data_IF_773454210837
#
_entry.id   IF_773454210837
#
_cell.length_a   1.000
_cell.length_b   1.000
_cell.length_c   1.000
_cell.angle_alpha   90.00
_cell.angle_beta   90.00
_cell.angle_gamma   90.00
#
_symmetry.space_group_name_H-M   'P 1'
#
loop_
_entity.id
_entity.type
_entity.pdbx_description
1 polymer ?
#
# COMPACT_ATOMS: atom_id res chain seq x y z
N UNK A 1 14.35 -1.76 38.09
CA UNK A 1 13.13 -1.35 37.49
C UNK A 1 12.21 -0.54 38.33
N UNK A 2 11.92 -0.88 39.86
CA UNK A 2 11.48 0.09 40.96
C UNK A 2 11.68 1.45 40.83
N UNK A 3 13.24 1.61 40.77
CA UNK A 3 13.43 3.15 40.84
C UNK A 3 13.22 3.88 39.56
N UNK A 4 13.21 3.18 38.23
CA UNK A 4 12.76 3.87 37.00
C UNK A 4 11.18 3.97 37.24
N UNK A 5 10.05 2.87 37.74
CA UNK A 5 8.93 3.64 37.68
C UNK A 5 8.63 4.38 39.02
N UNK A 6 9.33 4.35 39.86
CA UNK A 6 9.03 5.21 40.78
C UNK A 6 9.77 6.80 40.17
N UNK A 7 10.79 6.91 39.47
CA UNK A 7 11.15 8.47 38.47
C UNK A 7 9.91 8.57 38.01
N UNK A 8 9.27 7.63 36.93
CA UNK A 8 8.48 8.03 35.70
C UNK A 8 7.27 8.27 36.80
N UNK A 9 6.46 7.48 38.08
CA UNK A 9 5.50 7.90 38.63
C UNK A 9 6.00 9.53 38.97
N UNK A 10 6.75 10.01 39.58
CA UNK A 10 6.93 10.81 41.08
C UNK A 10 7.50 12.12 40.34
N UNK A 11 8.26 12.32 38.73
CA UNK A 11 9.16 13.46 38.44
C UNK A 11 8.17 13.07 37.15
N UNK A 12 7.82 12.28 36.25
CA UNK A 12 7.12 12.27 35.02
C UNK A 12 5.47 12.74 34.97
N UNK A 13 4.84 11.33 36.06
CA UNK A 13 3.81 11.38 35.50
C UNK A 13 2.58 11.44 36.89
N UNK A 14 3.39 11.66 38.05
CA UNK A 14 2.69 12.48 38.89
C UNK A 14 2.58 14.07 39.43
N UNK A 15 1.46 14.21 39.94
CA UNK A 15 0.90 15.72 40.23
C UNK A 15 1.45 17.05 39.64
N UNK A 16 3.26 17.72 40.21
CA UNK A 16 3.73 19.08 39.31
C UNK A 16 2.86 19.42 37.49
N UNK A 17 3.87 18.39 36.97
CA UNK A 17 3.13 18.81 35.45
C UNK A 17 1.26 18.06 35.16
N UNK A 18 0.77 17.19 35.72
CA UNK A 18 -0.39 17.19 35.56
C UNK A 18 -1.34 17.95 36.18
N UNK A 19 -0.71 18.46 37.40
CA UNK A 19 -1.76 19.66 38.22
C UNK A 19 -1.92 21.02 37.58
N UNK A 20 -0.43 21.15 36.62
CA UNK A 20 -0.34 22.58 36.22
C UNK A 20 -0.91 22.57 34.87
N UNK A 21 -0.62 21.47 34.31
CA UNK A 21 -0.87 21.68 32.60
C UNK A 21 -2.40 20.69 32.36
N UNK A 22 -2.36 19.94 33.31
CA UNK A 22 -3.52 18.70 32.64
C UNK A 22 -2.78 17.75 32.05
N UNK A 23 -4.11 16.41 31.97
CA UNK A 23 -3.51 15.59 31.88
C UNK A 23 -3.23 15.39 30.30
N UNK A 24 -4.09 16.09 29.45
CA UNK A 24 -3.93 16.23 28.23
C UNK A 24 -2.64 16.77 27.50
N UNK A 25 -1.43 17.16 28.67
CA UNK A 25 -0.18 17.36 28.23
C UNK A 25 1.01 16.24 28.73
N UNK A 26 0.22 15.39 28.57
CA UNK A 26 1.14 13.74 28.24
C UNK A 26 0.72 13.67 26.92
N UNK A 27 1.49 13.47 25.80
CA UNK A 27 1.42 12.68 24.74
C UNK A 27 1.79 11.31 24.43
N UNK A 28 0.99 10.17 24.53
CA UNK A 28 1.90 8.99 24.99
C UNK A 28 2.37 8.66 23.08
N UNK A 29 3.06 8.34 22.89
CA UNK A 29 3.71 7.85 21.33
C UNK A 29 4.55 6.44 21.69
N UNK A 30 4.00 5.94 20.73
CA UNK A 30 4.34 4.63 20.15
C UNK A 30 3.96 4.50 18.97
N UNK A 31 4.89 3.30 18.37
CA UNK A 31 4.59 2.98 16.94
C UNK A 31 5.55 1.77 16.34
N UNK A 32 4.70 0.94 15.44
CA UNK A 32 5.11 -0.47 15.40
C UNK A 32 6.21 -1.20 15.69
N UNK A 33 6.72 -1.82 16.25
CA UNK A 33 7.51 -2.44 16.84
C UNK A 33 7.45 -4.19 17.23
N UNK A 34 6.64 -4.60 18.22
CA UNK A 34 5.18 -6.09 18.60
C UNK A 34 3.95 -5.65 18.55
N UNK A 35 3.50 -5.44 16.95
CA UNK A 35 2.19 -5.21 16.51
C UNK A 35 1.42 -6.60 17.63
N UNK A 36 1.82 -7.15 18.23
CA UNK A 36 0.49 -8.22 19.58
C UNK A 36 -0.09 -7.10 19.86
N UNK A 37 -1.66 -8.25 20.02
CA UNK A 37 -2.91 -7.67 20.59
C UNK A 37 -2.81 -6.67 21.83
N UNK A 38 -1.82 -7.32 22.88
CA UNK A 38 -1.45 -6.75 24.36
C UNK A 38 -0.43 -5.83 24.58
N UNK A 39 0.21 -5.99 23.17
CA UNK A 39 1.34 -4.99 23.71
C UNK A 39 1.27 -3.51 22.66
N UNK A 40 0.41 -3.87 21.20
CA UNK A 40 -0.10 -2.47 20.59
C UNK A 40 -1.46 -1.96 21.01
N UNK A 41 -2.52 -2.47 20.99
CA UNK A 41 -3.58 -2.02 20.87
C UNK A 41 -4.36 -1.77 22.35
N UNK A 42 -3.52 -2.33 23.46
CA UNK A 42 -4.19 -2.80 24.55
C UNK A 42 -3.85 -2.20 26.01
N UNK A 43 -2.44 -2.29 26.30
CA UNK A 43 -2.63 -2.16 28.05
C UNK A 43 -2.10 -0.93 27.89
N UNK A 44 -1.08 0.00 27.28
CA UNK A 44 -1.09 1.32 27.13
C UNK A 44 -2.02 1.97 26.92
N UNK A 45 -3.57 1.97 25.92
CA UNK A 45 -4.19 2.61 25.78
C UNK A 45 -5.13 2.63 26.75
N UNK A 46 -5.44 1.54 27.80
CA UNK A 46 -5.94 1.71 29.08
C UNK A 46 -5.42 2.15 29.90
N UNK A 47 -4.13 2.38 30.15
CA UNK A 47 -3.68 3.16 31.12
C UNK A 47 -3.91 4.76 30.79
N UNK A 48 -3.41 5.41 29.78
CA UNK A 48 -3.45 6.50 29.23
C UNK A 48 -4.62 7.27 28.89
N UNK A 49 -5.71 6.20 28.68
CA UNK A 49 -7.36 6.57 28.59
C UNK A 49 -7.60 6.91 30.31
N UNK A 50 -7.34 5.83 31.46
CA UNK A 50 -7.77 5.95 32.70
C UNK A 50 -6.84 7.51 33.13
N UNK A 51 -5.59 7.66 32.71
CA UNK A 51 -5.08 8.69 32.96
C UNK A 51 -5.46 10.68 32.32
N UNK A 52 -6.57 10.16 30.97
CA UNK A 52 -7.21 11.64 30.49
C UNK A 52 -5.74 12.31 29.90
N UNK A 53 -4.53 11.22 29.14
CA UNK A 53 -3.84 11.67 28.12
C UNK A 53 -4.25 12.38 26.87
N UNK A 54 -3.25 13.16 26.41
CA UNK A 54 -4.05 13.01 24.86
C UNK A 54 -4.03 11.79 24.06
N UNK A 55 -4.80 12.01 23.04
CA UNK A 55 -4.81 10.54 22.13
C UNK A 55 -4.05 11.28 20.85
N UNK A 56 -3.50 10.35 20.70
CA UNK A 56 -2.23 10.15 19.23
C UNK A 56 -2.72 9.27 18.44
N UNK A 57 -3.59 9.66 16.82
CA UNK A 57 -3.19 8.45 16.05
C UNK A 57 -2.04 7.71 15.75
N UNK A 58 -1.84 6.95 16.18
CA UNK A 58 -0.80 5.91 16.24
C UNK A 58 0.01 5.32 14.53
N UNK A 59 -0.08 6.31 13.77
CA UNK A 59 0.44 5.88 12.86
C UNK A 59 1.29 6.83 11.68
N UNK A 60 2.47 6.26 10.69
CA UNK A 60 3.59 7.07 10.51
C UNK A 60 3.09 6.77 8.90
N UNK A 61 3.16 5.56 8.61
CA UNK A 61 3.18 5.17 6.95
C UNK A 61 1.86 4.04 6.74
N UNK A 62 0.99 4.26 7.07
CA UNK A 62 -0.49 3.44 6.87
C UNK A 62 -1.53 4.43 6.79
N UNK A 63 -1.81 5.24 6.97
CA UNK A 63 -3.17 6.31 7.31
C UNK A 63 -3.60 5.97 5.46
N UNK A 64 -2.61 7.03 4.69
CA UNK A 64 -3.05 7.73 3.77
C UNK A 64 -3.67 5.84 2.74
N UNK A 65 -2.62 5.34 2.54
CA UNK A 65 -3.50 4.09 2.18
C UNK A 65 -4.58 3.23 3.01
N UNK A 66 -4.55 3.36 4.25
CA UNK A 66 -5.08 2.77 4.97
C UNK A 66 -6.81 3.49 4.62
N UNK A 67 -6.90 4.83 4.58
CA UNK A 67 -7.92 5.67 4.13
C UNK A 67 -8.39 4.98 2.68
N UNK A 68 -7.32 5.10 1.32
CA UNK A 68 -7.96 4.65 0.15
C UNK A 68 -8.42 3.89 0.49
N UNK A 69 -8.24 2.60 0.79
CA UNK A 69 -8.83 1.25 0.85
C UNK A 69 -10.49 1.64 1.65
N UNK A 70 -10.23 1.92 2.85
CA UNK A 70 -11.74 2.06 3.01
C UNK A 70 -12.17 2.73 2.36
N UNK A 71 -11.94 3.46 2.00
CA UNK A 71 -12.97 4.46 0.92
C UNK A 71 -12.92 3.29 -0.49
N UNK A 72 -12.28 2.62 -1.15
CA UNK A 72 -12.87 1.84 -2.20
C UNK A 72 -13.47 0.66 -2.02
N UNK A 73 -12.99 0.20 -0.74
CA UNK A 73 -14.02 -1.22 -0.67
C UNK A 73 -14.72 -1.18 0.75
N UNK A 74 -14.26 -0.53 1.33
CA UNK A 74 -15.30 -0.32 3.08
C UNK A 74 -14.36 -0.60 4.30
N UNK A 75 -13.44 -1.30 3.73
CA UNK A 75 -12.39 -2.13 4.91
C UNK A 75 -11.07 -1.85 4.31
N UNK A 76 -9.87 -2.41 5.79
CA UNK A 76 -8.30 -2.10 4.69
C UNK A 76 -8.67 -3.67 4.78
N UNK A 77 -8.36 -3.87 3.64
CA UNK A 77 -7.98 -5.66 3.47
C UNK A 77 -6.33 -5.28 2.10
N UNK A 78 -5.90 -6.56 2.91
CA UNK A 78 -5.12 -6.87 1.49
C UNK A 78 -4.99 -8.63 1.61
N UNK A 79 -4.24 -8.85 0.17
CA UNK A 79 -4.04 -10.08 -0.19
C UNK A 79 -3.71 -11.36 0.56
N UNK A 80 -4.05 -12.32 0.88
CA UNK A 80 -3.54 -13.31 2.18
C UNK A 80 -2.38 -13.78 0.89
N UNK A 81 -1.41 -14.18 1.62
CA UNK A 81 0.07 -14.21 1.19
C UNK A 81 0.05 -15.55 0.47
N UNK A 82 -0.50 -16.64 0.57
CA UNK A 82 -0.58 -18.02 -0.16
C UNK A 82 -1.43 -17.61 -1.46
N UNK A 83 -2.39 -16.46 -1.84
CA UNK A 83 -2.91 -16.31 -3.04
C UNK A 83 -1.80 -15.76 -3.96
N UNK A 84 -0.84 -15.47 -3.86
CA UNK A 84 -0.14 -14.63 -4.48
C UNK A 84 0.60 -15.54 -5.42
N UNK A 85 0.67 -17.26 -4.87
CA UNK A 85 1.25 -18.56 -6.04
C UNK A 85 0.36 -18.69 -7.22
N UNK A 86 -0.70 -18.26 -6.87
CA UNK A 86 -2.04 -18.20 -7.67
C UNK A 86 -1.24 -16.99 -8.58
N UNK A 87 -1.19 -16.16 -8.87
CA UNK A 87 -1.27 -14.69 -9.98
C UNK A 87 -0.63 -15.49 -11.15
N UNK A 88 -0.72 -14.75 -12.43
CA UNK A 88 -0.21 -14.66 -13.51
C UNK A 88 0.08 -13.16 -13.95
N UNK A 89 0.33 -12.32 -12.67
CA UNK A 89 0.90 -11.39 -12.90
C UNK A 89 1.25 -10.75 -11.24
N UNK A 90 2.43 -10.43 -11.32
CA UNK A 90 2.48 -9.66 -9.09
C UNK A 90 3.70 -8.19 -9.97
N UNK A 91 2.71 -7.37 -9.58
CA UNK A 91 3.26 -6.09 -9.66
C UNK A 91 3.71 -5.50 -7.82
N UNK A 92 4.70 -5.24 -7.89
CA UNK A 92 5.20 -4.45 -6.22
C UNK A 92 5.66 -3.12 -6.69
N UNK A 93 4.43 -2.46 -6.47
CA UNK A 93 4.26 -1.08 -6.69
C UNK A 93 4.93 -0.35 -5.24
N UNK A 94 5.91 0.29 -5.43
CA UNK A 94 6.46 0.88 -4.22
C UNK A 94 6.70 0.29 -3.01
N UNK A 95 7.36 -1.05 -3.38
CA UNK A 95 7.58 -2.35 -2.06
C UNK A 95 8.59 -3.14 -2.29
N UNK A 96 9.40 -2.57 -0.97
CA UNK A 96 10.77 -3.71 -0.99
C UNK A 96 10.68 -4.87 -0.33
N UNK A 97 10.63 -6.03 -0.84
CA UNK A 97 9.34 -7.32 -0.12
C UNK A 97 11.02 -7.52 0.60
N UNK A 98 11.96 -7.84 -0.05
CA UNK A 98 13.22 -8.12 0.40
C UNK A 98 13.97 -7.31 1.59
N UNK A 99 13.40 -6.09 1.74
CA UNK A 99 13.54 -5.21 3.33
C UNK A 99 12.19 -4.76 4.52
N UNK A 100 11.28 -5.13 4.22
CA UNK A 100 10.33 -4.92 4.92
C UNK A 100 9.01 -6.29 4.95
N UNK A 101 8.73 -7.23 3.75
CA UNK A 101 7.71 -8.36 3.90
C UNK A 101 9.13 -9.77 3.09
N UNK A 102 9.63 -10.02 4.00
CA UNK A 102 10.55 -11.33 3.10
C UNK A 102 9.83 -13.10 3.32
N UNK A 103 8.75 -12.62 4.17
CA UNK A 103 7.74 -13.93 4.52
C UNK A 103 7.23 -13.82 3.44
N UNK A 104 6.63 -12.73 2.06
CA UNK A 104 6.16 -12.78 1.53
C UNK A 104 6.87 -13.68 -0.27
N UNK A 105 8.11 -13.48 -0.30
CA UNK A 105 8.64 -14.19 -1.01
C UNK A 105 8.95 -15.52 -1.77
N UNK A 106 8.63 -16.53 -0.74
CA UNK A 106 8.64 -17.93 -1.01
C UNK A 106 7.38 -17.74 -1.97
N UNK A 107 6.38 -16.90 -1.90
CA UNK A 107 4.94 -17.33 -2.53
C UNK A 107 4.78 -16.76 -3.76
N UNK A 108 5.56 -15.58 -3.85
CA UNK A 108 6.35 -14.91 -5.14
C UNK A 108 7.07 -15.79 -5.98
N UNK A 109 8.23 -16.58 -5.39
CA UNK A 109 8.91 -17.36 -6.39
C UNK A 109 7.95 -18.73 -6.76
N UNK A 110 7.07 -19.09 -5.75
CA UNK A 110 5.92 -20.46 -6.00
C UNK A 110 4.97 -19.63 -7.49
N UNK A 111 4.82 -18.63 -7.68
CA UNK A 111 3.96 -17.55 -8.72
C UNK A 111 5.02 -18.04 -10.08
N UNK A 112 6.11 -17.53 -10.27
CA UNK A 112 7.23 -17.60 -10.64
C UNK A 112 7.46 -18.54 -11.51
N UNK A 113 7.63 -19.86 -10.52
CA UNK A 113 7.55 -20.94 -11.15
C UNK A 113 6.50 -21.72 -11.91
N UNK A 114 5.32 -21.30 -11.61
CA UNK A 114 4.19 -21.36 -12.41
C UNK A 114 3.64 -20.55 -13.32
N UNK A 115 5.15 -20.09 -13.58
CA UNK A 115 4.96 -19.15 -14.93
C UNK A 115 4.79 -17.57 -14.76
N UNK A 116 3.81 -16.90 -13.66
CA UNK A 116 3.71 -15.49 -13.01
C UNK A 116 4.82 -14.63 -13.61
N UNK A 117 4.98 -13.59 -14.07
CA UNK A 117 5.78 -12.49 -14.23
C UNK A 117 5.67 -11.33 -13.30
N UNK A 118 7.21 -10.93 -12.87
CA UNK A 118 7.26 -10.26 -11.76
C UNK A 118 7.94 -9.26 -12.19
N UNK A 119 7.04 -7.88 -11.67
CA UNK A 119 7.53 -6.49 -12.16
C UNK A 119 7.26 -5.92 -10.87
N UNK A 120 8.88 -4.87 -11.04
CA UNK A 120 8.71 -3.74 -9.50
C UNK A 120 8.83 -2.49 -10.61
N UNK A 121 7.78 -1.53 -9.85
CA UNK A 121 7.87 -0.47 -10.14
C UNK A 121 8.15 0.22 -8.80
N UNK A 122 9.81 1.04 -9.29
CA UNK A 122 10.05 1.73 -7.89
C UNK A 122 10.93 2.70 -8.32
N UNK A 123 11.45 3.63 -8.01
CA UNK A 123 12.15 4.54 -8.69
C UNK A 123 13.90 4.11 -8.46
N UNK A 124 14.20 3.42 -7.55
CA UNK A 124 15.29 3.01 -7.16
C UNK A 124 15.42 1.17 -7.35
N UNK A 125 16.45 1.12 -7.48
CA UNK A 125 16.81 -0.13 -7.59
C UNK A 125 17.20 -1.29 -6.61
N UNK A 126 15.92 -1.36 -5.76
CA UNK A 126 15.96 -2.63 -4.49
C UNK A 126 16.56 -3.38 -4.87
N UNK A 127 16.76 -4.50 -3.89
CA UNK A 127 16.98 -5.70 -4.08
C UNK A 127 15.87 -6.60 -4.64
N UNK A 128 14.65 -6.40 -4.21
CA UNK A 128 13.40 -6.61 -4.94
C UNK A 128 13.74 -6.47 -6.24
N UNK A 129 13.68 -5.14 -7.09
CA UNK A 129 14.02 -4.51 -8.25
C UNK A 129 15.16 -5.81 -9.02
N UNK A 130 15.83 -5.82 -8.24
CA UNK A 130 17.22 -6.80 -8.58
C UNK A 130 16.57 -8.27 -9.05
N UNK A 131 15.76 -8.18 -8.58
CA UNK A 131 15.81 -9.66 -8.30
C UNK A 131 14.57 -10.54 -9.70
N UNK A 132 13.69 -8.81 -9.94
CA UNK A 132 12.19 -8.95 -10.62
C UNK A 132 12.64 -9.33 -11.87
N UNK A 133 11.32 -10.10 -12.93
CA UNK A 133 11.49 -9.97 -14.29
C UNK A 133 11.53 -8.96 -15.02
N UNK A 134 11.01 -7.55 -14.23
CA UNK A 134 11.14 -6.31 -15.26
C UNK A 134 11.37 -5.15 -13.83
N UNK A 135 11.93 -4.17 -13.80
CA UNK A 135 12.12 -3.59 -12.93
C UNK A 135 11.67 -1.94 -13.75
N UNK A 136 10.69 -0.87 -13.36
CA UNK A 136 9.97 0.07 -14.21
C UNK A 136 10.80 1.37 -13.00
N UNK A 137 11.50 1.95 -13.60
CA UNK A 137 11.88 3.11 -12.83
C UNK A 137 11.30 4.30 -12.66
N UNK A 138 10.23 4.38 -12.06
CA UNK A 138 9.37 5.22 -12.21
C UNK A 138 10.13 7.06 -11.58
N UNK A 139 9.66 7.90 -12.02
CA UNK A 139 10.27 9.18 -11.33
C UNK A 139 9.08 9.49 -10.60
N UNK A 140 10.06 9.87 -8.93
CA UNK A 140 9.18 9.84 -8.07
C UNK A 140 8.45 11.25 -7.64
N UNK A 141 6.89 10.50 -7.66
CA UNK A 141 5.64 11.81 -7.16
C UNK A 141 4.84 11.65 -8.69
N UNK A 142 5.12 10.87 -9.53
CA UNK A 142 4.60 10.59 -10.77
C UNK A 142 3.93 9.21 -11.14
N UNK A 143 3.22 8.55 -9.83
CA UNK A 143 2.89 7.56 -9.50
C UNK A 143 1.63 7.35 -10.16
N UNK A 144 0.74 8.85 -9.81
CA UNK A 144 -0.75 8.37 -10.13
C UNK A 144 -0.76 8.65 -11.77
N UNK A 145 0.12 9.34 -12.19
CA UNK A 145 -0.22 9.68 -13.29
C UNK A 145 0.04 8.51 -14.29
N UNK A 146 1.09 7.79 -13.91
CA UNK A 146 1.49 5.99 -14.00
C UNK A 146 -0.22 4.97 -14.33
N UNK A 147 -0.43 5.22 -13.03
CA UNK A 147 -1.58 5.04 -12.79
C UNK A 147 -3.09 4.44 -13.48
N UNK A 148 -3.07 5.98 -14.32
CA UNK A 148 -3.64 6.76 -14.69
C UNK A 148 -3.75 5.90 -16.71
N UNK A 149 -2.74 6.09 -16.79
CA UNK A 149 -2.26 5.72 -17.62
C UNK A 149 -2.43 4.49 -18.18
N UNK A 150 -1.95 3.73 -17.19
CA UNK A 150 -2.48 2.27 -17.17
C UNK A 150 -3.74 1.84 -17.51
N UNK A 151 -4.57 2.47 -16.48
CA UNK A 151 -6.32 2.77 -17.19
C UNK A 151 -6.37 3.35 -18.15
N UNK A 152 -6.27 4.42 -18.53
CA UNK A 152 -6.38 4.66 -20.18
C UNK A 152 -6.08 3.78 -20.82
N UNK A 153 -5.04 2.61 -21.44
CA UNK A 153 -4.91 1.86 -21.68
C UNK A 153 -5.74 0.39 -21.68
N UNK A 154 -6.14 0.42 -20.65
CA UNK A 154 -7.21 -1.06 -20.12
C UNK A 154 -8.42 -0.27 -20.63
N UNK A 155 -8.93 0.93 -20.72
CA UNK A 155 -10.24 1.76 -21.59
C UNK A 155 -9.91 1.94 -22.74
N UNK A 156 -9.60 1.83 -23.44
CA UNK A 156 -9.23 2.64 -24.85
C UNK A 156 -9.33 0.84 -25.53
N UNK A 157 -8.65 -0.23 -25.07
CA UNK A 157 -8.36 -1.27 -25.81
C UNK A 157 -9.51 -2.34 -25.62
N UNK A 158 -10.48 -1.92 -24.56
CA UNK A 158 -11.35 -3.02 -23.87
C UNK A 158 -10.68 -4.33 -23.10
N UNK A 159 -10.17 -3.80 -22.22
CA UNK A 159 -9.42 -5.03 -21.33
C UNK A 159 -9.69 -4.65 -20.14
N UNK A 160 -11.13 -3.70 -19.45
CA UNK A 160 -11.92 -3.76 -18.32
C UNK A 160 -12.76 -4.98 -18.41
N UNK A 161 -13.02 -5.77 -17.17
CA UNK A 161 -14.40 -6.38 -16.95
C UNK A 161 -15.53 -5.55 -16.69
N UNK A 162 -16.17 -5.47 -17.30
CA UNK A 162 -17.37 -4.47 -17.87
C UNK A 162 -18.45 -5.21 -17.13
N UNK A 163 -18.53 -6.23 -16.79
CA UNK A 163 -19.83 -6.71 -15.86
C UNK A 163 -19.60 -6.71 -14.66
N UNK A 164 -18.08 -6.46 -13.67
CA UNK A 164 -17.68 -6.85 -12.63
C UNK A 164 -17.46 -4.88 -12.17
N UNK A 165 -17.36 -4.33 -13.51
CA UNK A 165 -17.83 -3.21 -12.83
C UNK A 165 -19.15 -2.48 -13.04
N UNK A 166 -19.52 -2.69 -13.39
CA UNK A 166 -21.33 -2.81 -13.73
C UNK A 166 -22.24 -3.12 -11.88
N UNK A 167 -21.81 -4.19 -11.97
CA UNK A 167 -22.41 -5.11 -10.74
C UNK A 167 -21.67 -5.12 -9.49
N UNK A 168 -20.36 -4.48 -9.57
CA UNK A 168 -19.59 -4.34 -8.03
C UNK A 168 -18.99 -3.19 -8.14
N UNK A 169 -19.46 -2.25 -8.87
CA UNK A 169 -18.62 -0.74 -8.63
C UNK A 169 -19.53 0.22 -8.44
N UNK A 170 -18.92 1.65 -8.17
CA UNK A 170 -19.46 2.99 -8.45
C UNK A 170 -18.56 3.64 -8.80
N UNK A 171 -19.16 4.72 -9.64
CA UNK A 171 -18.14 6.06 -10.61
C UNK A 171 -17.46 5.69 -11.57
N UNK A 172 -17.69 4.20 -12.05
CA UNK A 172 -16.70 3.81 -12.87
C UNK A 172 -16.72 4.26 -14.50
N UNK A 173 -17.71 4.95 -14.75
CA UNK A 173 -17.98 5.95 -15.91
C UNK A 173 -17.14 7.25 -15.84
N UNK A 174 -17.40 7.80 -14.61
CA UNK A 174 -16.98 9.01 -14.50
C UNK A 174 -14.99 8.46 -14.44
N UNK A 175 -15.14 7.78 -13.60
CA UNK A 175 -13.02 7.40 -13.68
C UNK A 175 -13.04 7.13 -15.00
N UNK A 176 -13.43 6.23 -15.96
CA UNK A 176 -13.30 6.06 -17.53
C UNK A 176 -13.07 7.61 -18.14
N UNK A 177 -14.02 8.02 -18.11
CA UNK A 177 -14.22 9.51 -18.75
C UNK A 177 -12.80 10.25 -18.36
N UNK A 178 -12.28 10.09 -16.84
CA UNK A 178 -10.95 10.67 -16.43
C UNK A 178 -9.85 10.10 -16.91
N UNK A 179 -10.27 9.14 -16.59
CA UNK A 179 -8.57 8.08 -17.74
C UNK A 179 -8.38 8.07 -18.90
N UNK A 180 -9.42 8.26 -19.79
CA UNK A 180 -9.64 8.71 -21.54
C UNK A 180 -8.57 9.97 -21.72
N UNK A 181 -9.12 10.99 -20.97
CA UNK A 181 -8.24 12.21 -21.10
C UNK A 181 -7.14 12.07 -21.61
N UNK A 182 -6.96 12.93 -22.79
CA UNK A 182 -5.65 13.08 -23.45
C UNK A 182 -4.21 13.34 -22.55
N UNK A 183 -4.02 14.10 -21.39
CA UNK A 183 -3.18 13.88 -20.62
C UNK A 183 -2.47 12.94 -19.31
N UNK A 184 -3.61 11.90 -19.64
CA UNK A 184 -3.22 10.10 -19.26
C UNK A 184 -3.33 9.25 -20.38
N UNK A 185 -2.68 9.74 -21.61
CA UNK A 185 -2.63 9.28 -22.57
C UNK A 185 -0.67 8.27 -21.85
N UNK A 186 -0.25 7.54 -22.79
CA UNK A 186 1.06 6.05 -22.76
C UNK A 186 1.87 7.38 -23.07
N UNK A 187 1.97 8.58 -23.61
CA UNK A 187 2.64 9.25 -24.58
C UNK A 187 3.03 9.99 -23.92
N UNK A 188 2.00 11.04 -23.26
CA UNK A 188 2.19 12.18 -21.94
C UNK A 188 2.56 11.58 -20.58
N UNK A 189 2.26 10.01 -20.67
CA UNK A 189 2.66 9.66 -19.01
C UNK A 189 4.14 9.18 -19.33
N UNK A 190 4.26 8.67 -20.38
CA UNK A 190 5.99 8.46 -20.68
C UNK A 190 7.30 9.83 -20.40
N UNK A 191 6.57 11.03 -21.08
CA UNK A 191 7.16 12.09 -21.54
C UNK A 191 7.45 12.56 -19.09
N UNK A 192 6.37 12.21 -18.32
CA UNK A 192 6.69 12.94 -17.35
C UNK A 192 7.20 11.99 -16.04
N UNK A 193 6.73 10.52 -16.37
CA UNK A 193 7.22 9.54 -15.36
C UNK A 193 8.46 8.74 -15.79
N UNK A 194 9.28 8.82 -16.66
CA UNK A 194 10.13 8.33 -17.68
C UNK A 194 9.95 6.83 -18.02
N UNK A 195 9.16 6.18 -17.89
CA UNK A 195 8.72 4.95 -18.72
C UNK A 195 8.37 5.27 -20.16
N UNK A 196 8.92 4.24 -20.96
CA UNK A 196 8.52 4.39 -22.08
C UNK A 196 7.09 3.89 -22.52
N UNK A 197 6.55 4.96 -23.84
CA UNK A 197 4.92 4.72 -23.75
C UNK A 197 4.41 2.90 -24.00
N UNK A 198 5.63 2.94 -24.82
CA UNK A 198 5.32 0.95 -25.00
C UNK A 198 5.73 0.04 -24.04
N UNK A 199 6.42 0.28 -22.81
CA UNK A 199 6.01 -0.59 -21.97
C UNK A 199 4.73 -0.19 -20.67
N UNK A 200 4.40 1.16 -20.96
CA UNK A 200 3.01 0.72 -19.92
C UNK A 200 1.98 0.78 -21.27
N UNK A 201 1.64 0.53 -22.00
CA UNK A 201 0.77 -0.10 -22.83
C UNK A 201 1.12 -1.97 -22.54
N UNK A 202 2.38 -2.15 -23.11
CA UNK A 202 2.95 -3.57 -22.61
C UNK A 202 2.41 -4.35 -20.97
N UNK A 203 2.47 -3.07 -20.28
CA UNK A 203 1.81 -3.74 -18.83
C UNK A 203 0.08 -3.46 -18.82
N UNK A 204 -0.05 -2.47 -19.06
CA UNK A 204 -1.33 -2.65 -19.15
C UNK A 204 -2.11 -3.77 -20.01
N UNK A 205 -1.81 -4.02 -21.05
CA UNK A 205 -2.10 -5.40 -21.83
C UNK A 205 -2.00 -6.67 -21.26
N UNK A 206 -0.69 -6.87 -20.59
CA UNK A 206 -0.04 -7.94 -19.72
C UNK A 206 -1.65 -7.85 -17.90
N UNK A 207 -1.39 -6.82 -17.77
CA UNK A 207 -2.38 -7.27 -16.59
C UNK A 207 -4.12 -7.04 -17.05
N UNK A 208 -4.43 -6.59 -17.99
CA UNK A 208 -5.74 -6.98 -18.40
C UNK A 208 -5.63 -8.38 -18.46
N UNK A 209 -4.97 -8.84 -19.73
CA UNK A 209 -5.13 -10.17 -19.59
C UNK A 209 -4.94 -11.08 -18.70
N UNK A 210 -4.21 -10.79 -17.58
CA UNK A 210 -3.77 -11.96 -16.43
C UNK A 210 -5.24 -12.33 -15.92
N UNK A 211 -6.39 -11.20 -15.63
CA UNK A 211 -7.60 -11.90 -15.29
C UNK A 211 -8.53 -13.10 -16.26
N UNK A 212 -8.31 -13.74 -17.21
CA UNK A 212 -9.14 -14.08 -18.67
C UNK A 212 -8.32 -15.95 -18.29
N UNK A 213 -6.99 -15.51 -18.25
CA UNK A 213 -6.73 -17.44 -18.30
C UNK A 213 -6.95 -17.53 -17.35
N UNK A 214 -7.52 -17.58 -16.46
CA UNK A 214 -7.54 -18.77 -15.45
C UNK A 214 -7.01 -18.54 -14.00
N UNK A 215 -5.76 -17.74 -14.30
CA UNK A 215 -5.46 -16.95 -13.55
C UNK A 215 -4.57 -15.28 -13.22
N UNK A 216 -5.41 -15.17 -12.03
CA UNK A 216 -5.57 -13.34 -11.99
C UNK A 216 -4.45 -12.77 -11.85
N UNK A 217 -4.56 -11.30 -12.27
CA UNK A 217 -2.88 -10.78 -11.50
C UNK A 217 -3.39 -10.67 -10.08
N UNK A 218 -2.13 -9.99 -9.49
CA UNK A 218 -2.20 -9.80 -7.99
C UNK A 218 -1.40 -8.87 -7.80
N UNK A 219 -1.46 -7.39 -6.90
CA UNK A 219 -0.68 -6.48 -7.16
C UNK A 219 -0.48 -6.45 -5.21
N UNK A 220 1.02 -5.94 -5.15
CA UNK A 220 1.69 -5.95 -4.05
C UNK A 220 1.65 -4.67 -3.75
N UNK A 221 1.29 -3.55 -2.94
CA UNK A 221 1.09 -2.26 -2.75
C UNK A 221 1.55 -2.30 -1.22
#
# INVERSE_FOLDING_TARGET
>A
WDEALEFCCERKLKAERLRKFGPESVLPYSYAGTIGQLGYGSMDRRFFHRLGASQLDRTICASAGGEALTQVYGLKLGTVPQDFAHAGLIIAWGSNIHGNNIHLWPFIEEARRNGARFVVIDPYRTRTAALADEHLAVRPGTDVLLALAIMHVLFRDGHEDAKYLQECTLGWEELREHALKPEHSPERAAEVTGIAAETIERLATAYGQAGKGGRGAAAIR
#
